data_IF_114191745376
#
_entry.id   IF_114191745376
#
_cell.length_a   1.000
_cell.length_b   1.000
_cell.length_c   1.000
_cell.angle_alpha   90.00
_cell.angle_beta   90.00
_cell.angle_gamma   90.00
#
_symmetry.space_group_name_H-M   'P 1'
#
loop_
_entity.id
_entity.type
_entity.pdbx_description
1 polymer ?
#
# COMPACT_ATOMS: atom_id res chain seq x y z
N UNK A 1 -4.21 32.63 -6.11
CA UNK A 1 -5.11 31.32 -6.10
C UNK A 1 -3.95 30.53 -5.26
N UNK A 2 -4.00 29.40 -4.54
CA UNK A 2 -3.43 28.44 -3.92
C UNK A 2 -2.75 28.03 -5.11
N UNK A 3 -1.36 27.41 -5.01
CA UNK A 3 -0.88 26.40 -5.99
C UNK A 3 -0.81 25.22 -5.53
N UNK A 4 -1.68 24.22 -6.74
CA UNK A 4 -1.78 22.87 -6.44
C UNK A 4 -0.50 22.16 -6.44
N UNK A 5 0.06 21.21 -5.64
CA UNK A 5 1.38 20.12 -5.57
C UNK A 5 0.43 19.15 -6.61
N UNK A 6 1.08 18.63 -7.69
CA UNK A 6 1.12 17.15 -8.04
C UNK A 6 2.06 16.51 -7.79
N UNK A 7 2.08 15.24 -7.40
CA UNK A 7 3.25 14.48 -7.03
C UNK A 7 2.62 12.93 -8.09
N UNK A 8 3.64 12.65 -8.99
CA UNK A 8 3.28 11.67 -9.72
C UNK A 8 4.13 10.43 -8.99
N UNK A 9 3.62 9.51 -9.26
CA UNK A 9 4.70 7.90 -8.78
C UNK A 9 5.67 8.04 -8.05
N UNK A 10 6.62 8.70 -9.00
CA UNK A 10 7.87 8.34 -9.22
C UNK A 10 8.18 9.06 -7.53
N UNK A 11 7.71 11.02 -7.12
CA UNK A 11 7.56 11.12 -6.51
C UNK A 11 7.81 10.98 -5.29
N UNK A 12 6.14 10.02 -4.76
CA UNK A 12 5.75 9.42 -3.76
C UNK A 12 6.65 8.44 -3.27
N UNK A 13 7.54 7.26 -4.41
CA UNK A 13 8.32 6.20 -4.12
C UNK A 13 9.61 7.29 -3.38
N UNK A 14 10.25 8.30 -3.72
CA UNK A 14 11.29 9.34 -3.60
C UNK A 14 10.91 9.81 -2.01
N UNK A 15 10.05 10.34 -1.82
CA UNK A 15 9.80 10.72 -0.45
C UNK A 15 9.13 10.21 0.37
N UNK A 16 8.20 8.73 0.66
CA UNK A 16 7.75 8.15 1.26
C UNK A 16 8.40 6.68 1.84
N UNK A 17 9.39 7.02 2.61
CA UNK A 17 10.78 6.19 2.62
C UNK A 17 9.77 4.89 3.53
N UNK A 18 10.31 3.79 3.70
CA UNK A 18 9.39 2.88 4.81
C UNK A 18 9.57 3.52 6.21
N UNK A 19 10.55 3.58 6.76
CA UNK A 19 10.88 4.65 8.28
C UNK A 19 10.07 5.53 8.71
N UNK A 20 9.90 6.40 7.79
CA UNK A 20 8.84 7.89 7.38
C UNK A 20 7.31 7.38 7.55
N UNK A 21 7.08 6.59 6.63
CA UNK A 21 5.57 6.47 6.35
C UNK A 21 4.93 5.27 7.30
N UNK A 22 5.92 4.57 7.76
CA UNK A 22 5.34 3.18 9.06
C UNK A 22 5.17 4.14 10.71
N UNK A 23 6.07 5.01 10.51
CA UNK A 23 5.90 6.14 11.91
C UNK A 23 4.59 6.89 11.58
N UNK A 24 4.16 7.26 10.36
CA UNK A 24 3.04 8.11 10.46
C UNK A 24 1.29 7.57 10.15
N UNK A 25 1.58 6.36 9.75
CA UNK A 25 0.52 5.74 9.42
C UNK A 25 -0.04 4.49 10.91
N UNK A 26 1.46 4.63 11.93
CA UNK A 26 0.93 4.01 13.06
C UNK A 26 0.32 5.28 13.88
N UNK A 27 0.53 6.61 14.07
CA UNK A 27 0.31 7.81 14.18
C UNK A 27 -1.09 8.20 14.19
N UNK A 28 -1.50 7.96 12.50
CA UNK A 28 -2.61 8.16 12.20
C UNK A 28 -3.72 6.84 12.70
N UNK A 29 -3.15 5.67 12.88
CA UNK A 29 -4.24 4.37 13.38
C UNK A 29 -4.24 4.69 15.02
N UNK A 30 -3.31 5.19 15.99
CA UNK A 30 -3.54 6.09 16.95
C UNK A 30 -4.49 7.22 16.85
N UNK A 31 -4.07 7.91 16.35
CA UNK A 31 -5.34 9.58 16.34
C UNK A 31 -6.80 8.32 15.96
N UNK A 32 -7.02 7.98 14.82
CA UNK A 32 -8.39 7.06 14.86
C UNK A 32 -8.68 6.36 15.64
N UNK A 33 -7.98 5.76 16.75
CA UNK A 33 -8.30 4.61 17.87
C UNK A 33 -8.70 5.38 19.10
N UNK A 34 -8.18 6.71 18.82
CA UNK A 34 -8.31 7.23 19.94
C UNK A 34 -9.67 8.09 19.84
N UNK A 35 -10.72 8.19 18.61
CA UNK A 35 -11.95 8.86 18.32
C UNK A 35 -11.06 10.23 17.47
N UNK A 36 -10.38 10.46 17.39
CA UNK A 36 -9.92 11.99 16.84
C UNK A 36 -9.90 12.06 15.90
N UNK A 37 -10.29 10.99 14.54
CA UNK A 37 -10.16 11.27 13.24
C UNK A 37 -11.75 11.67 12.68
N UNK A 38 -12.30 12.03 11.98
CA UNK A 38 -13.48 11.90 11.07
C UNK A 38 -13.28 11.10 9.78
N UNK A 39 -13.57 9.70 9.89
CA UNK A 39 -13.37 8.60 8.81
C UNK A 39 -14.67 8.12 8.66
N UNK A 40 -15.93 8.91 7.61
CA UNK A 40 -16.64 7.19 7.37
C UNK A 40 -16.56 6.71 6.95
N UNK A 41 -17.53 5.49 6.64
CA UNK A 41 -17.23 4.51 5.52
C UNK A 41 -17.27 4.92 4.47
N UNK A 42 -16.28 4.03 3.39
CA UNK A 42 -16.44 4.31 1.92
C UNK A 42 -17.97 4.17 1.06
N UNK A 43 -17.76 4.86 0.27
CA UNK A 43 -19.06 5.37 -0.58
C UNK A 43 -18.57 3.95 -1.95
N UNK A 44 -19.49 3.14 -2.34
CA UNK A 44 -19.49 2.03 -3.19
C UNK A 44 -20.04 2.12 -4.34
N UNK A 45 -19.74 2.18 -5.71
CA UNK A 45 -20.47 1.42 -6.69
C UNK A 45 -19.62 0.57 -7.27
N UNK A 46 -20.90 0.11 -8.31
CA UNK A 46 -20.31 -1.00 -9.52
C UNK A 46 -20.53 -1.17 -10.66
N UNK A 47 -19.68 -0.88 -11.55
CA UNK A 47 -19.45 -0.74 -13.31
C UNK A 47 -19.31 -1.89 -13.80
N UNK A 48 -20.16 -2.08 -14.64
CA UNK A 48 -19.87 -3.19 -15.36
C UNK A 48 -18.60 -4.63 -14.51
N UNK A 49 -19.58 -4.58 -13.33
CA UNK A 49 -18.84 -5.55 -12.79
C UNK A 49 -17.82 -5.51 -12.38
N UNK A 50 -17.09 -4.09 -12.03
CA UNK A 50 -15.91 -3.81 -11.22
C UNK A 50 -16.13 -2.78 -10.39
N UNK A 51 -15.50 -2.80 -9.32
CA UNK A 51 -15.30 -2.54 -7.88
C UNK A 51 -14.68 -0.60 -8.21
N UNK A 52 -15.75 0.47 -7.63
CA UNK A 52 -15.32 1.36 -7.62
C UNK A 52 -15.61 1.99 -6.33
N UNK A 53 -14.72 2.47 -5.83
CA UNK A 53 -14.78 3.41 -4.46
C UNK A 53 -14.53 4.67 -3.84
N UNK A 54 -14.90 5.66 -3.46
CA UNK A 54 -14.56 7.20 -2.53
C UNK A 54 -14.56 6.85 -1.25
N UNK A 55 -13.01 7.38 -1.04
CA UNK A 55 -12.86 7.11 0.72
C UNK A 55 -12.20 8.68 0.54
N UNK A 56 -13.08 8.92 2.17
CA UNK A 56 -12.47 10.12 2.62
C UNK A 56 -12.32 10.21 4.19
N UNK A 57 -11.54 11.04 4.41
CA UNK A 57 -11.18 11.23 5.76
C UNK A 57 -10.32 12.55 6.45
N UNK A 58 -10.34 12.67 7.76
CA UNK A 58 -9.66 13.92 8.23
C UNK A 58 -8.98 13.31 9.18
N UNK A 59 -7.72 14.06 9.21
CA UNK A 59 -7.01 13.53 10.52
C UNK A 59 -6.38 14.82 10.79
N UNK A 60 -6.39 15.01 12.44
CA UNK A 60 -5.93 16.37 12.65
C UNK A 60 -4.48 16.54 12.63
N UNK A 61 -3.98 17.82 12.25
CA UNK A 61 -2.41 17.51 11.98
C UNK A 61 -2.18 17.19 10.35
N UNK A 62 -3.01 16.35 9.73
CA UNK A 62 -2.69 15.78 8.19
C UNK A 62 -3.36 16.56 7.57
N UNK A 63 -4.80 16.99 7.64
CA UNK A 63 -5.87 17.55 6.71
C UNK A 63 -6.82 16.70 6.45
N UNK A 64 -7.44 17.08 5.36
CA UNK A 64 -8.91 16.49 4.51
C UNK A 64 -7.97 15.18 3.18
N UNK A 65 -8.30 14.06 3.28
CA UNK A 65 -7.94 13.52 2.14
C UNK A 65 -8.75 12.47 1.37
N UNK A 66 -9.13 12.81 -0.01
CA UNK A 66 -10.04 12.07 -0.65
C UNK A 66 -9.54 11.21 -1.59
N UNK A 67 -9.96 9.88 -1.50
CA UNK A 67 -9.32 8.77 -2.63
C UNK A 67 -10.52 8.74 -3.32
N UNK A 68 -10.20 8.51 -4.27
CA UNK A 68 -10.94 7.76 -6.13
C UNK A 68 -10.10 6.73 -6.49
N UNK A 69 -10.71 5.62 -6.07
CA UNK A 69 -10.24 4.09 -6.63
C UNK A 69 -10.97 3.29 -7.33
N UNK A 70 -10.26 2.62 -8.45
CA UNK A 70 -11.43 1.43 -9.27
C UNK A 70 -10.19 0.49 -8.78
N UNK A 71 -11.04 -0.92 -9.20
CA UNK A 71 -10.62 -2.85 -9.40
C UNK A 71 -10.59 -3.20 -9.66
N UNK A 72 -10.41 -2.92 -11.03
CA UNK A 72 -10.56 -3.57 -12.71
C UNK A 72 -9.49 -5.30 -13.15
N UNK A 73 -10.09 -6.06 -12.69
CA UNK A 73 -9.42 -7.32 -12.92
C UNK A 73 -8.28 -7.65 -14.40
N UNK A 74 -9.26 -6.70 -15.07
CA UNK A 74 -9.25 -7.28 -16.65
C UNK A 74 -8.11 -6.44 -17.30
N UNK A 75 -8.05 -5.07 -16.70
CA UNK A 75 -6.75 -4.34 -17.04
C UNK A 75 -5.84 -5.01 -17.48
N UNK A 76 -5.25 -5.96 -16.66
CA UNK A 76 -4.21 -6.89 -16.85
C UNK A 76 -3.90 -7.64 -17.89
N UNK A 77 -5.29 -7.22 -19.28
CA UNK A 77 -5.09 -7.96 -20.44
C UNK A 77 -5.59 -6.83 -21.26
N UNK A 78 -5.22 -5.59 -20.91
CA UNK A 78 -4.67 -4.40 -21.41
C UNK A 78 -3.23 -3.49 -21.25
N UNK A 79 -3.12 -4.41 -20.54
CA UNK A 79 -1.50 -3.68 -19.76
C UNK A 79 -1.48 -2.80 -18.63
N UNK A 80 -2.25 -2.42 -17.89
CA UNK A 80 -2.75 -1.25 -17.28
C UNK A 80 -2.89 -1.94 -15.80
N UNK A 81 -2.70 -1.26 -15.14
CA UNK A 81 -3.03 -1.50 -13.29
C UNK A 81 -4.15 -2.12 -13.10
N UNK A 82 -4.38 -2.84 -12.69
CA UNK A 82 -5.77 -3.46 -11.99
C UNK A 82 -6.36 -2.21 -10.81
N UNK A 83 -5.53 -1.36 -9.76
CA UNK A 83 -5.89 -0.66 -8.86
C UNK A 83 -5.25 0.35 -9.92
N UNK A 84 -6.29 1.44 -9.76
CA UNK A 84 -5.84 3.02 -10.02
C UNK A 84 -6.95 3.94 -9.03
N UNK A 85 -5.79 4.98 -8.98
CA UNK A 85 -6.39 5.79 -7.81
C UNK A 85 -5.83 7.20 -7.91
N UNK A 86 -6.66 7.90 -7.54
CA UNK A 86 -6.44 9.43 -7.49
C UNK A 86 -6.42 9.99 -6.25
N UNK A 87 -5.46 10.57 -4.97
CA UNK A 87 -5.71 11.00 -4.04
C UNK A 87 -5.67 12.39 -3.63
N UNK A 88 -6.44 13.41 -3.42
CA UNK A 88 -6.85 14.62 -3.02
C UNK A 88 -6.57 14.68 -1.61
N UNK A 89 -5.39 16.19 -0.99
CA UNK A 89 -5.73 17.02 -0.13
C UNK A 89 -6.22 18.37 0.08
N UNK A 90 -6.73 18.39 0.98
CA UNK A 90 -7.21 19.84 1.52
C UNK A 90 -6.80 20.38 2.93
N UNK A 91 -6.87 21.77 3.07
CA UNK A 91 -6.54 22.22 4.52
C UNK A 91 -7.85 22.15 4.87
N UNK A 92 -7.87 21.68 5.88
CA UNK A 92 -8.91 21.62 6.86
C UNK A 92 -9.38 22.89 7.29
N UNK A 93 -8.63 24.18 7.41
CA UNK A 93 -9.06 25.39 7.88
C UNK A 93 -10.07 25.85 6.90
N UNK A 94 -9.67 26.10 5.89
CA UNK A 94 -9.56 26.97 4.72
C UNK A 94 -10.57 26.22 3.23
N UNK A 95 -10.04 25.05 3.42
CA UNK A 95 -10.82 24.21 2.39
C UNK A 95 -10.07 24.39 1.02
N UNK A 96 -8.85 24.65 1.34
CA UNK A 96 -8.18 24.67 -0.60
C UNK A 96 -7.24 23.56 -0.68
N UNK A 97 -7.56 23.29 -2.30
CA UNK A 97 -6.60 22.64 -2.65
C UNK A 97 -5.23 22.20 -2.30
N UNK A 98 -4.92 21.15 -1.65
CA UNK A 98 -3.04 21.30 -1.49
C UNK A 98 -2.77 20.42 -2.20
N UNK A 99 -2.97 19.08 -2.69
CA UNK A 99 -2.00 18.47 -3.60
C UNK A 99 -3.27 17.42 -4.16
N UNK A 100 -2.44 16.54 -5.16
CA UNK A 100 -3.25 15.96 -6.11
C UNK A 100 -2.29 14.54 -6.19
N UNK A 101 -2.61 13.49 -5.75
CA UNK A 101 -1.44 12.74 -5.47
C UNK A 101 -2.08 11.06 -7.02
N UNK A 102 -0.81 10.84 -7.48
CA UNK A 102 -1.06 9.44 -7.96
C UNK A 102 -1.43 8.09 -6.97
N UNK A 103 -2.38 7.67 -7.26
CA UNK A 103 -3.38 6.68 -6.04
C UNK A 103 -2.97 5.73 -6.08
N UNK A 104 -2.51 5.07 -6.68
CA UNK A 104 -2.21 3.37 -7.17
C UNK A 104 -0.71 3.51 -6.46
N UNK A 105 0.41 3.93 -6.83
CA UNK A 105 1.34 3.86 -6.09
C UNK A 105 1.21 4.55 -4.26
N UNK A 106 0.27 5.70 -4.53
CA UNK A 106 0.44 5.81 -2.73
C UNK A 106 -0.38 4.44 -2.47
N UNK A 107 -1.10 4.15 -3.02
CA UNK A 107 -1.81 2.98 -2.16
C UNK A 107 -1.12 1.51 -1.58
N UNK A 108 -0.35 1.71 -2.77
CA UNK A 108 0.65 0.01 -2.34
C UNK A 108 1.72 0.86 -0.95
N UNK A 109 2.05 1.77 -1.43
CA UNK A 109 3.09 2.55 0.01
C UNK A 109 1.98 2.66 1.18
N UNK A 110 1.13 2.90 0.96
CA UNK A 110 0.10 2.91 2.55
C UNK A 110 -0.13 1.77 2.98
N UNK A 111 -0.18 0.36 2.09
CA UNK A 111 -0.85 -0.58 2.40
C UNK A 111 0.25 -1.78 2.57
N UNK A 112 1.91 -1.44 2.24
CA UNK A 112 2.81 -1.92 2.95
C UNK A 112 3.01 -1.22 4.19
N UNK A 113 2.95 0.03 4.46
CA UNK A 113 3.09 0.66 5.40
C UNK A 113 1.99 -0.13 6.78
N UNK A 114 0.89 0.12 6.40
CA UNK A 114 -0.14 -0.41 7.54
C UNK A 114 0.54 -1.77 8.10
N UNK A 115 1.06 -3.15 7.24
CA UNK A 115 1.24 -4.03 7.55
C UNK A 115 2.31 -4.34 8.26
N UNK A 116 3.68 -3.27 7.58
CA UNK A 116 4.73 -3.02 8.38
C UNK A 116 4.25 -2.47 9.95
N UNK A 117 3.47 -1.63 10.21
CA UNK A 117 2.88 -0.99 11.30
C UNK A 117 2.91 -2.78 12.12
N UNK A 118 1.53 -3.46 11.72
CA UNK A 118 1.65 -4.83 12.35
C UNK A 118 2.46 -6.01 12.72
N UNK A 119 3.65 -5.52 11.29
CA UNK A 119 4.95 -6.44 11.94
C UNK A 119 5.98 -6.29 12.76
N UNK A 120 5.90 -4.48 13.00
CA UNK A 120 6.40 -4.12 14.23
C UNK A 120 6.16 -4.06 15.60
N UNK A 121 4.53 -4.60 15.62
CA UNK A 121 4.61 -4.30 16.86
C UNK A 121 4.07 -5.90 17.57
N UNK A 122 3.56 -6.78 16.49
CA UNK A 122 3.07 -8.29 16.65
C UNK A 122 4.31 -8.89 15.96
N UNK A 123 5.19 -8.99 15.17
CA UNK A 123 6.35 -10.13 14.90
C UNK A 123 6.98 -10.31 15.89
N UNK A 124 7.58 -11.87 16.00
CA UNK A 124 8.41 -12.55 16.87
C UNK A 124 9.42 -11.63 16.76
N UNK A 125 10.07 -11.58 17.72
CA UNK A 125 11.61 -11.04 18.36
C UNK A 125 12.77 -12.04 17.72
N UNK A 126 12.40 -13.22 17.46
CA UNK A 126 13.05 -14.59 17.32
C UNK A 126 13.39 -14.39 15.48
N UNK A 127 13.98 -14.70 14.67
CA UNK A 127 14.26 -14.61 13.34
C UNK A 127 13.62 -15.69 12.61
N UNK A 128 12.70 -16.18 11.82
CA UNK A 128 12.17 -16.63 11.28
C UNK A 128 11.64 -16.17 9.20
N UNK A 129 10.58 -17.17 8.97
CA UNK A 129 9.98 -16.88 7.49
C UNK A 129 9.19 -16.27 7.26
N UNK A 130 9.05 -15.42 6.12
CA UNK A 130 7.96 -14.79 5.95
C UNK A 130 7.01 -15.79 4.91
N UNK A 131 5.76 -16.13 4.86
CA UNK A 131 4.92 -16.29 3.16
C UNK A 131 4.46 -15.20 2.83
N UNK A 132 4.47 -15.19 1.39
CA UNK A 132 3.88 -14.07 0.44
C UNK A 132 3.07 -15.07 -0.67
N UNK A 133 1.92 -15.23 -0.40
CA UNK A 133 0.85 -15.30 -1.12
C UNK A 133 0.37 -14.23 -1.93
N UNK A 134 0.50 -14.51 -3.28
CA UNK A 134 0.05 -13.62 -4.40
C UNK A 134 1.68 -12.80 -4.97
N UNK A 135 1.95 -12.68 -5.41
CA UNK A 135 3.33 -11.94 -5.89
C UNK A 135 2.98 -10.69 -6.47
N UNK A 136 2.09 -10.47 -6.97
CA UNK A 136 1.62 -9.19 -7.98
C UNK A 136 2.15 -7.73 -6.95
N UNK A 137 1.64 -6.74 -7.67
CA UNK A 137 1.87 -5.66 -7.42
C UNK A 137 2.38 -4.41 -6.40
N UNK A 138 1.10 -4.99 -5.53
CA UNK A 138 1.24 -5.16 -3.74
C UNK A 138 2.18 -5.56 -3.34
N UNK A 139 2.78 -7.04 -3.77
CA UNK A 139 3.42 -8.25 -2.68
C UNK A 139 5.24 -7.39 -2.55
N UNK A 140 5.59 -6.67 -4.00
CA UNK A 140 7.15 -6.16 -3.99
C UNK A 140 6.75 -5.21 -2.93
N UNK A 141 5.92 -4.25 -3.01
CA UNK A 141 5.65 -2.77 -1.94
C UNK A 141 5.78 -3.68 -0.63
N UNK A 142 4.98 -4.87 0.15
CA UNK A 142 4.60 -5.35 1.03
C UNK A 142 6.61 -6.03 2.03
N UNK A 143 6.75 -6.69 0.52
CA UNK A 143 8.39 -7.39 0.97
C UNK A 143 9.22 -6.12 1.50
N UNK A 144 9.50 -4.81 0.60
CA UNK A 144 10.24 -3.28 1.10
C UNK A 144 9.67 -3.35 2.39
N UNK A 145 8.57 -3.19 2.40
CA UNK A 145 8.19 -2.62 3.87
C UNK A 145 8.53 -3.72 5.13
N UNK A 146 8.31 -4.83 5.37
CA UNK A 146 8.09 -5.65 5.98
C UNK A 146 9.65 -6.43 6.25
N UNK A 147 10.61 -5.98 5.70
CA UNK A 147 11.95 -6.50 5.78
C UNK A 147 12.71 -5.60 6.86
N UNK A 148 12.42 -4.07 6.88
CA UNK A 148 12.98 -3.05 7.77
C UNK A 148 12.68 -3.53 9.05
N UNK A 149 11.48 -4.10 9.09
CA UNK A 149 11.03 -4.64 10.86
C UNK A 149 10.78 -5.94 11.08
N UNK A 150 11.20 -6.75 10.26
CA UNK A 150 11.44 -8.37 10.72
C UNK A 150 12.44 -8.40 9.66
N UNK A 151 13.58 -8.93 9.63
CA UNK A 151 15.11 -9.84 8.54
C UNK A 151 14.17 -11.40 8.73
N UNK A 152 13.55 -12.06 7.72
CA UNK A 152 13.13 -13.45 7.57
C UNK A 152 14.68 -13.65 7.50
N UNK A 153 14.67 -14.95 7.76
CA UNK A 153 15.64 -15.84 7.19
C UNK A 153 15.43 -17.07 5.78
N UNK A 154 14.34 -16.51 5.20
CA UNK A 154 13.73 -16.72 4.36
C UNK A 154 12.34 -16.36 3.73
N UNK A 155 12.12 -16.49 2.34
CA UNK A 155 11.06 -15.60 1.93
C UNK A 155 9.84 -16.76 0.81
N UNK A 156 9.70 -16.98 1.26
CA UNK A 156 8.19 -18.37 1.09
C UNK A 156 7.57 -17.19 0.17
N UNK A 157 7.28 -17.84 -1.33
CA UNK A 157 6.81 -17.42 -2.42
C UNK A 157 5.74 -18.23 -2.86
N UNK A 158 3.92 -17.97 -3.04
CA UNK A 158 3.22 -18.53 -4.06
C UNK A 158 2.14 -17.59 -4.67
N UNK A 159 1.90 -18.09 -6.05
CA UNK A 159 0.90 -17.44 -6.96
C UNK A 159 0.54 -18.54 -7.99
N UNK A 160 -0.92 -18.32 -8.22
CA UNK A 160 -1.07 -19.07 -9.24
C UNK A 160 -1.03 -19.48 -10.65
N UNK A 161 -0.19 -17.91 -10.82
CA UNK A 161 0.49 -17.47 -11.73
C UNK A 161 1.55 -17.91 -11.49
N UNK A 162 2.19 -18.84 -12.44
CA UNK A 162 3.96 -18.99 -12.41
C UNK A 162 4.98 -17.97 -13.27
N UNK A 163 4.25 -17.14 -14.46
CA UNK A 163 4.95 -16.03 -14.89
C UNK A 163 5.34 -14.90 -13.81
N UNK A 164 4.29 -14.87 -13.21
CA UNK A 164 4.63 -13.66 -12.10
C UNK A 164 5.59 -13.79 -10.80
N UNK A 165 5.27 -15.59 -10.56
CA UNK A 165 6.00 -15.69 -9.70
C UNK A 165 7.46 -15.57 -9.90
N UNK A 166 7.77 -16.35 -11.41
CA UNK A 166 9.11 -16.39 -11.69
C UNK A 166 10.00 -14.91 -11.40
N UNK A 167 8.50 -13.99 -11.81
CA UNK A 167 9.45 -12.46 -11.92
C UNK A 167 9.57 -11.72 -10.21
N UNK A 168 8.66 -12.27 -9.30
CA UNK A 168 8.65 -11.94 -7.93
C UNK A 168 10.34 -12.94 -7.44
N UNK A 169 10.64 -14.20 -7.24
CA UNK A 169 11.73 -15.11 -6.43
C UNK A 169 12.75 -13.73 -7.22
N UNK A 170 12.84 -13.60 -8.62
CA UNK A 170 14.37 -12.68 -8.55
C UNK A 170 14.14 -11.08 -8.22
N UNK A 171 12.77 -10.64 -7.79
CA UNK A 171 12.79 -9.49 -7.12
C UNK A 171 13.29 -9.75 -5.96
N UNK A 172 12.69 -10.65 -4.99
CA UNK A 172 13.22 -11.21 -3.91
C UNK A 172 14.82 -11.46 -3.52
N UNK A 173 15.54 -12.12 -4.82
CA UNK A 173 16.61 -12.39 -4.61
C UNK A 173 17.52 -11.56 -5.51
N UNK A 174 17.12 -10.52 -5.87
CA UNK A 174 17.94 -9.18 -5.85
C UNK A 174 17.74 -7.95 -4.32
N UNK A 175 16.94 -8.73 -3.45
CA UNK A 175 16.66 -7.94 -2.54
C UNK A 175 17.88 -8.57 -1.38
N UNK A 176 18.44 -9.65 -2.19
CA UNK A 176 19.60 -10.50 -1.50
C UNK A 176 18.64 -11.67 -0.37
N UNK A 177 17.56 -12.16 -0.47
CA UNK A 177 17.08 -12.74 0.68
C UNK A 177 16.77 -14.29 -0.15
N UNK A 178 17.09 -15.14 0.35
CA UNK A 178 16.45 -16.89 0.03
C UNK A 178 15.12 -16.46 -0.15
N UNK A 179 15.06 -17.45 -1.58
CA UNK A 179 13.04 -17.22 -1.95
C UNK A 179 12.81 -18.33 -2.13
N UNK A 180 12.09 -18.95 -1.34
CA UNK A 180 11.47 -20.34 -1.71
C UNK A 180 9.92 -20.18 -2.55
N UNK A 181 9.73 -21.07 -3.94
CA UNK A 181 8.93 -21.40 -4.38
C UNK A 181 8.21 -22.43 -3.95
N UNK A 182 6.66 -22.04 -2.73
CA UNK A 182 5.91 -22.99 -2.95
C UNK A 182 5.19 -23.85 -3.91
N UNK A 183 4.96 -25.08 -3.21
CA UNK A 183 4.03 -25.64 -4.23
C UNK A 183 2.37 -25.42 -4.26
N UNK A 184 2.14 -25.43 -3.02
CA UNK A 184 0.77 -25.16 -2.48
C UNK A 184 0.42 -24.03 -1.29
N UNK A 185 -0.70 -23.04 -1.25
CA UNK A 185 -0.19 -22.17 -0.13
C UNK A 185 -0.30 -22.51 1.47
N UNK A 186 -0.29 -23.83 1.55
CA UNK A 186 -0.30 -24.74 2.67
C UNK A 186 1.24 -25.02 3.01
N UNK A 187 2.05 -24.67 1.96
CA UNK A 187 3.43 -24.98 1.91
C UNK A 187 4.72 -24.16 2.80
#
# INVERSE_FOLDING_TARGET
>A
MPEILVLSGSDLEELLKPHVLVDEIAKAFKLFSDGKTVTPPRTVMWVEGNWWGVMQSYVPGYGVGVKIVNVIPSNIERGLPTIQAIVTLFDPINGSPLAILEGGVLTALRTAAASAVSVKYMAPKEQGDIAIIGTGYQARYQLRFIVEYFKPVKVRIYDIRKKVLVKYKNYVESLGFDAYVAKDPRD
#
